data_IF_736347306208
#
_entry.id   IF_736347306208
#
_cell.length_a   1.000
_cell.length_b   1.000
_cell.length_c   1.000
_cell.angle_alpha   90.00
_cell.angle_beta   90.00
_cell.angle_gamma   90.00
#
_symmetry.space_group_name_H-M   'P 1'
#
loop_
_entity.id
_entity.type
_entity.pdbx_description
1 polymer ?
#
# COMPACT_ATOMS: atom_id res chain seq x y z
N UNK A 1 -1.40 -9.44 6.62
CA UNK A 1 -2.06 -9.02 7.45
C UNK A 1 -2.46 -7.80 7.55
N UNK A 2 -0.94 -6.69 8.18
CA UNK A 2 -1.02 -5.48 8.05
C UNK A 2 -0.98 -4.51 6.49
N UNK A 3 -0.79 -5.35 5.53
CA UNK A 3 -0.54 -4.71 4.39
C UNK A 3 -2.10 -4.54 3.55
N UNK A 4 -2.69 -5.25 4.13
CA UNK A 4 -4.17 -5.58 3.33
C UNK A 4 -4.82 -4.81 3.60
N UNK A 5 -4.63 -4.33 5.19
CA UNK A 5 -5.76 -2.96 5.72
C UNK A 5 -4.89 -1.98 5.29
N UNK A 6 -3.92 -1.42 4.77
CA UNK A 6 -3.34 -0.37 4.61
C UNK A 6 -3.78 0.12 2.61
N UNK A 7 -3.71 -1.01 1.81
CA UNK A 7 -3.93 -1.05 0.54
C UNK A 7 -5.76 -0.56 0.42
N UNK A 8 -6.53 -1.58 1.52
CA UNK A 8 -8.04 -1.17 1.32
C UNK A 8 -7.95 0.06 1.82
N UNK A 9 -7.61 0.87 2.89
CA UNK A 9 -7.62 2.32 3.08
C UNK A 9 -7.37 3.07 1.80
N UNK A 10 -5.94 2.70 1.19
CA UNK A 10 -5.67 3.39 -0.08
C UNK A 10 -6.56 3.50 -1.03
N UNK A 11 -7.37 2.11 -1.23
CA UNK A 11 -8.48 1.97 -2.30
C UNK A 11 -9.72 2.52 -2.32
N UNK A 12 -9.98 3.17 -1.16
CA UNK A 12 -10.84 4.19 -0.67
C UNK A 12 -11.34 4.94 -0.69
N UNK A 13 -9.59 5.40 -0.03
CA UNK A 13 -9.37 7.02 -0.74
C UNK A 13 -9.19 7.18 -2.35
N UNK A 14 -8.86 6.48 -3.36
CA UNK A 14 -8.72 7.00 -4.53
C UNK A 14 -10.25 6.56 -4.44
N UNK A 15 -11.48 5.56 -4.43
CA UNK A 15 -12.79 5.85 -4.76
C UNK A 15 -13.18 7.16 -4.31
N UNK A 16 -13.17 7.66 -3.32
CA UNK A 16 -13.95 8.73 -2.82
C UNK A 16 -13.17 9.93 -3.54
N UNK A 17 -11.94 10.46 -3.91
CA UNK A 17 -11.38 11.24 -4.63
C UNK A 17 -11.97 10.87 -6.12
N UNK A 18 -12.18 9.71 -6.89
CA UNK A 18 -12.77 9.65 -7.76
C UNK A 18 -14.11 10.30 -7.73
N UNK A 19 -15.37 9.82 -7.39
CA UNK A 19 -16.31 9.74 -6.93
C UNK A 19 -17.03 11.55 -7.07
N UNK A 20 -15.60 12.38 -6.34
CA UNK A 20 -15.97 13.64 -5.99
C UNK A 20 -15.18 14.35 -7.65
N UNK A 21 -14.30 13.96 -8.13
CA UNK A 21 -13.74 14.34 -9.44
C UNK A 21 -15.00 13.71 -10.57
N UNK A 22 -15.96 12.89 -10.42
CA UNK A 22 -17.08 12.48 -11.48
C UNK A 22 -17.60 13.67 -11.27
N UNK A 23 -18.19 13.91 -10.17
CA UNK A 23 -19.25 15.33 -9.38
C UNK A 23 -18.84 16.14 -9.23
N UNK A 24 -17.95 17.19 -9.83
CA UNK A 24 -17.43 18.27 -10.23
C UNK A 24 -17.27 18.60 -11.69
N UNK A 25 -16.01 17.59 -11.93
CA UNK A 25 -15.87 17.70 -13.73
C UNK A 25 -16.23 16.69 -14.73
N UNK A 26 -17.30 15.97 -14.39
CA UNK A 26 -17.85 14.54 -15.96
C UNK A 26 -18.51 15.28 -16.85
N UNK A 27 -18.42 16.89 -16.85
CA UNK A 27 -19.02 17.64 -18.18
C UNK A 27 -17.59 18.05 -18.79
N UNK A 28 -16.47 17.87 -18.46
CA UNK A 28 -15.71 18.86 -19.29
C UNK A 28 -15.12 18.23 -20.44
N UNK A 29 -15.19 19.20 -21.39
CA UNK A 29 -14.88 18.64 -23.11
C UNK A 29 -13.83 18.26 -22.78
N UNK A 30 -13.51 16.97 -23.79
CA UNK A 30 -12.22 17.11 -24.25
C UNK A 30 -11.25 17.79 -25.29
N UNK A 31 -10.03 17.97 -24.79
CA UNK A 31 -9.00 19.16 -25.38
C UNK A 31 -8.21 18.41 -26.81
N UNK A 32 -8.18 17.06 -26.67
CA UNK A 32 -7.46 15.97 -27.52
C UNK A 32 -6.23 16.09 -27.64
N UNK A 33 -5.47 16.73 -26.24
CA UNK A 33 -4.14 16.53 -25.66
C UNK A 33 -4.24 16.26 -24.02
N UNK A 34 -4.02 16.64 -23.28
CA UNK A 34 -4.21 15.61 -21.54
C UNK A 34 -5.34 15.03 -21.60
N UNK A 35 -6.36 16.24 -21.45
CA UNK A 35 -7.82 15.78 -21.56
C UNK A 35 -8.27 15.01 -22.41
N UNK A 36 -8.87 13.69 -22.80
CA UNK A 36 -8.59 12.62 -23.55
C UNK A 36 -9.74 11.35 -23.04
N UNK A 37 -10.02 10.78 -23.98
CA UNK A 37 -10.95 9.46 -23.41
C UNK A 37 -10.20 8.48 -22.40
N UNK A 38 -8.75 8.12 -22.71
CA UNK A 38 -8.07 7.75 -21.82
C UNK A 38 -8.04 8.52 -20.58
N UNK A 39 -7.89 9.71 -20.38
CA UNK A 39 -7.58 10.73 -18.86
C UNK A 39 -8.53 11.76 -18.82
N UNK A 40 -9.35 11.62 -18.42
CA UNK A 40 -10.58 12.38 -18.02
C UNK A 40 -10.94 11.77 -16.59
N UNK A 41 -12.22 12.80 -16.20
CA UNK A 41 -13.31 12.67 -15.40
C UNK A 41 -14.94 12.13 -15.54
N UNK A 42 -15.04 12.52 -16.40
CA UNK A 42 -16.41 12.23 -17.07
C UNK A 42 -16.98 10.66 -16.69
N UNK A 43 -16.08 9.48 -16.54
CA UNK A 43 -16.38 8.02 -15.98
C UNK A 43 -16.14 8.14 -14.45
N UNK A 44 -16.38 7.14 -13.63
CA UNK A 44 -15.91 6.42 -12.40
C UNK A 44 -14.97 6.28 -12.22
N UNK A 45 -14.93 4.85 -13.65
CA UNK A 45 -13.64 4.15 -13.93
C UNK A 45 -12.23 4.87 -14.54
N UNK A 46 -12.40 5.85 -15.62
CA UNK A 46 -11.62 6.41 -15.97
C UNK A 46 -11.01 7.51 -15.12
N UNK A 47 -11.53 7.79 -13.94
CA UNK A 47 -11.23 9.49 -13.09
C UNK A 47 -10.61 8.51 -12.29
N UNK A 48 -10.73 7.03 -11.55
CA UNK A 48 -10.05 5.85 -10.70
C UNK A 48 -8.79 5.48 -11.34
N UNK A 49 -8.10 4.78 -12.74
CA UNK A 49 -7.65 5.14 -12.99
C UNK A 49 -6.67 6.51 -13.17
N UNK A 50 -7.07 7.59 -13.33
CA UNK A 50 -6.56 8.69 -14.04
C UNK A 50 -5.77 9.03 -12.56
N UNK A 51 -6.48 8.68 -11.78
CA UNK A 51 -5.81 9.99 -9.90
C UNK A 51 -5.11 8.50 -9.72
N UNK A 52 -5.20 7.33 -9.97
CA UNK A 52 -4.06 6.74 -9.83
C UNK A 52 -2.39 6.62 -11.11
N UNK A 53 -2.90 6.90 -11.70
CA UNK A 53 -1.75 7.59 -12.43
C UNK A 53 -1.06 8.71 -12.11
N UNK A 54 -1.79 9.51 -11.81
CA UNK A 54 -1.26 11.09 -11.28
C UNK A 54 -0.21 10.46 -9.86
N UNK A 55 -0.97 9.82 -9.05
CA UNK A 55 -0.25 9.54 -7.96
C UNK A 55 1.05 8.92 -7.55
N UNK A 56 1.42 8.55 -9.22
CA UNK A 56 3.03 8.12 -9.62
C UNK A 56 4.03 9.48 -10.08
N UNK A 57 2.95 10.91 -9.93
CA UNK A 57 3.66 11.63 -9.98
C UNK A 57 3.44 12.32 -11.54
N UNK A 58 3.23 12.07 -12.69
CA UNK A 58 3.07 12.05 -13.78
C UNK A 58 2.07 12.22 -14.37
N UNK A 59 2.05 13.84 -15.21
CA UNK A 59 1.45 14.99 -16.06
C UNK A 59 0.15 15.19 -15.02
N UNK A 60 0.23 15.02 -13.95
CA UNK A 60 -1.22 15.80 -13.44
C UNK A 60 -1.08 17.09 -13.03
N UNK A 61 0.02 17.91 -13.05
CA UNK A 61 0.36 19.05 -13.23
C UNK A 61 -0.41 19.60 -14.70
N UNK A 62 0.40 19.37 -15.97
CA UNK A 62 -0.42 19.58 -17.17
C UNK A 62 -2.03 19.03 -17.16
N UNK A 63 -2.35 18.51 -16.95
CA UNK A 63 -3.50 17.80 -16.96
C UNK A 63 -4.81 18.61 -16.08
N UNK A 64 -4.10 19.02 -14.54
CA UNK A 64 -4.62 20.36 -14.07
C UNK A 64 -4.82 21.49 -14.98
N UNK A 65 -3.85 22.19 -15.13
CA UNK A 65 -3.79 23.84 -16.03
C UNK A 65 -4.13 23.30 -17.68
N UNK A 66 -4.72 21.91 -18.32
CA UNK A 66 -5.46 21.82 -19.01
C UNK A 66 -6.85 22.19 -18.90
N UNK A 67 -7.11 21.42 -18.16
CA UNK A 67 -8.76 21.26 -17.81
C UNK A 67 -8.93 22.10 -16.91
N UNK A 68 -8.11 23.52 -16.25
CA UNK A 68 -8.38 24.40 -15.75
C UNK A 68 -9.34 25.07 -17.39
N UNK A 69 -8.28 25.48 -18.60
CA UNK A 69 -8.04 26.09 -19.32
C UNK A 69 -9.34 25.64 -20.67
N UNK A 70 -10.09 24.22 -20.47
CA UNK A 70 -10.89 23.89 -21.05
C UNK A 70 -11.60 24.88 -21.58
N UNK A 71 -11.78 25.25 -22.78
CA UNK A 71 -13.22 26.17 -23.30
C UNK A 71 -13.46 26.04 -24.84
N UNK A 72 -14.22 24.95 -24.92
CA UNK A 72 -14.43 24.40 -26.21
C UNK A 72 -15.13 25.26 -27.06
N UNK A 73 -15.03 25.55 -28.67
CA UNK A 73 -16.06 26.65 -29.21
C UNK A 73 -17.05 26.35 -29.62
N UNK A 74 -18.00 25.35 -29.50
CA UNK A 74 -18.71 24.79 -29.22
C UNK A 74 -20.25 25.42 -27.91
N UNK A 75 -19.34 25.73 -26.96
CA UNK A 75 -19.62 26.76 -25.28
C UNK A 75 -18.69 27.33 -25.57
N UNK A 76 -18.43 28.92 -26.08
CA UNK A 76 -17.72 30.13 -25.67
C UNK A 76 -18.05 30.56 -24.62
N UNK A 77 -19.07 30.45 -24.66
CA UNK A 77 -19.65 31.75 -22.86
C UNK A 77 -19.38 30.49 -21.66
N UNK A 78 -18.99 29.46 -21.47
CA UNK A 78 -19.09 28.41 -21.11
C UNK A 78 -20.59 28.01 -19.64
N UNK A 79 -21.35 27.84 -20.79
CA UNK A 79 -22.98 28.08 -20.43
C UNK A 79 -23.28 26.71 -19.79
N UNK A 80 -23.74 26.39 -18.52
CA UNK A 80 -24.35 25.05 -18.09
C UNK A 80 -25.21 24.50 -18.98
N UNK A 81 -25.31 23.41 -19.51
CA UNK A 81 -26.23 22.96 -20.50
C UNK A 81 -27.28 22.18 -19.44
N UNK A 82 -28.91 22.34 -19.51
CA UNK A 82 -29.36 21.06 -19.15
C UNK A 82 -28.76 19.85 -19.44
N UNK A 83 -29.58 19.23 -18.75
CA UNK A 83 -28.99 17.24 -19.39
C UNK A 83 -29.69 17.22 -20.68
N UNK A 84 -28.92 16.68 -21.47
CA UNK A 84 -29.52 15.91 -22.46
C UNK A 84 -28.80 14.40 -22.78
N UNK A 85 -30.47 13.60 -22.81
CA UNK A 85 -29.73 12.13 -23.42
C UNK A 85 -29.14 11.67 -24.52
N UNK A 86 -29.05 12.67 -25.29
CA UNK A 86 -27.96 12.19 -26.61
C UNK A 86 -26.74 12.52 -26.38
N UNK A 87 -26.04 13.08 -25.30
CA UNK A 87 -24.88 13.42 -25.07
C UNK A 87 -23.95 12.00 -24.42
N UNK A 88 -22.63 11.88 -24.92
CA UNK A 88 -21.66 10.82 -24.42
C UNK A 88 -21.47 10.84 -23.01
N UNK A 89 -21.33 10.43 -22.61
CA UNK A 89 -20.97 9.67 -20.97
C UNK A 89 -22.26 9.79 -19.83
N UNK A 90 -23.71 9.78 -20.55
CA UNK A 90 -24.86 9.56 -20.61
C UNK A 90 -25.45 8.26 -21.04
N UNK A 91 -25.56 8.78 -22.20
CA UNK A 91 -25.99 7.36 -23.40
C UNK A 91 -24.85 6.83 -24.53
N UNK A 92 -24.12 6.22 -24.26
CA UNK A 92 -22.63 5.89 -25.10
C UNK A 92 -23.54 5.28 -26.18
N UNK A 93 -24.67 5.23 -26.77
CA UNK A 93 -24.62 5.00 -28.52
C UNK A 93 -24.02 5.46 -29.50
N UNK A 94 -23.77 4.44 -30.43
CA UNK A 94 -23.15 5.27 -32.00
C UNK A 94 -23.44 6.92 -32.14
N UNK A 95 -22.80 7.59 -32.19
CA UNK A 95 -22.68 8.99 -32.96
C UNK A 95 -23.98 10.19 -31.38
N UNK A 96 -23.09 9.45 -30.14
CA UNK A 96 -23.40 10.74 -29.42
C UNK A 96 -22.68 11.52 -29.41
N UNK A 97 -23.51 12.76 -29.19
CA UNK A 97 -22.62 14.29 -28.92
C UNK A 97 -21.73 14.37 -27.81
N UNK A 98 -20.20 14.81 -28.44
CA UNK A 98 -19.38 14.64 -27.41
C UNK A 98 -20.06 16.04 -26.25
N UNK A 99 -19.34 15.78 -24.96
CA UNK A 99 -19.59 17.00 -24.03
C UNK A 99 -19.04 17.75 -24.13
N UNK A 100 -19.59 18.98 -23.90
CA UNK A 100 -18.71 20.47 -24.35
C UNK A 100 -19.00 21.56 -23.05
N UNK A 101 -18.72 21.02 -22.04
CA UNK A 101 -18.24 21.68 -20.53
C UNK A 101 -17.54 22.23 -20.64
N UNK A 102 -17.10 23.28 -20.18
CA UNK A 102 -16.10 23.87 -19.74
C UNK A 102 -14.76 23.48 -18.49
N UNK A 103 -13.73 23.95 -18.30
CA UNK A 103 -13.05 23.91 -17.41
C UNK A 103 -13.51 24.37 -16.08
N UNK A 104 -13.01 24.06 -14.62
CA UNK A 104 -13.52 24.77 -13.75
C UNK A 104 -12.05 24.80 -13.08
N UNK A 105 -12.11 26.36 -11.81
CA UNK A 105 -11.30 26.50 -11.26
C UNK A 105 -11.17 26.15 -10.37
N UNK A 106 -11.81 24.84 -9.66
CA UNK A 106 -12.11 23.73 -8.40
C UNK A 106 -10.78 22.52 -8.45
N UNK A 107 -10.56 22.56 -9.68
CA UNK A 107 -9.31 21.38 -10.33
C UNK A 107 -8.38 21.75 -9.15
N UNK A 108 -7.45 23.12 -9.51
CA UNK A 108 -6.79 23.60 -8.94
C UNK A 108 -6.57 22.67 -7.60
N UNK A 109 -7.47 23.27 -6.57
CA UNK A 109 -7.61 22.82 -5.13
C UNK A 109 -7.66 21.62 -5.07
N UNK A 110 -8.71 20.87 -5.66
CA UNK A 110 -9.14 19.64 -5.73
C UNK A 110 -7.88 18.83 -5.91
N UNK A 111 -6.76 19.47 -7.00
CA UNK A 111 -5.65 18.38 -7.47
C UNK A 111 -4.79 18.64 -6.04
N UNK A 112 -4.41 19.49 -5.32
CA UNK A 112 -3.54 19.85 -4.26
C UNK A 112 -3.99 18.71 -3.21
N UNK A 113 -4.76 19.30 -2.95
CA UNK A 113 -5.74 18.55 -1.78
C UNK A 113 -5.48 16.99 -2.07
N UNK A 114 -6.01 16.15 -3.31
CA UNK A 114 -5.31 14.78 -3.61
C UNK A 114 -4.25 14.38 -3.21
N UNK A 115 -3.27 15.64 -3.90
CA UNK A 115 -1.51 15.14 -3.28
C UNK A 115 -0.90 15.20 -2.01
N UNK A 116 -2.38 15.86 -1.62
CA UNK A 116 -1.87 16.48 -0.24
C UNK A 116 -2.17 15.01 0.98
N UNK A 117 -2.80 14.46 0.51
CA UNK A 117 -3.40 13.51 1.41
C UNK A 117 -3.22 11.99 1.08
N UNK A 118 -3.31 11.83 -0.17
CA UNK A 118 -2.26 10.90 -0.84
C UNK A 118 -0.99 11.13 -0.44
N UNK A 119 0.22 11.91 -0.10
CA UNK A 119 1.10 11.82 -0.09
C UNK A 119 1.40 11.63 1.12
N UNK A 120 0.57 11.91 1.84
CA UNK A 120 0.40 11.88 3.52
C UNK A 120 0.40 10.14 3.85
N UNK A 121 -0.38 10.06 3.43
CA UNK A 121 -0.56 8.53 3.38
C UNK A 121 -0.06 7.50 2.87
N UNK A 122 0.49 7.98 1.60
CA UNK A 122 1.98 7.09 1.27
C UNK A 122 2.96 7.17 2.26
N UNK A 123 3.36 8.54 2.36
CA UNK A 123 4.37 8.37 3.58
C UNK A 123 4.39 7.62 4.74
N UNK A 124 3.35 7.43 5.57
CA UNK A 124 2.67 7.04 6.88
C UNK A 124 2.89 5.51 6.33
N UNK A 125 2.42 4.68 5.00
CA UNK A 125 2.73 3.43 4.74
C UNK A 125 4.03 3.02 4.56
N UNK A 126 4.92 3.67 4.04
CA UNK A 126 6.16 3.75 3.59
C UNK A 126 6.67 3.57 5.22
N UNK A 127 6.69 4.64 6.11
CA UNK A 127 7.11 4.44 7.47
C UNK A 127 7.09 3.24 8.27
N UNK A 128 5.90 2.82 8.22
CA UNK A 128 5.32 1.69 8.76
C UNK A 128 5.91 -0.16 8.15
N UNK A 129 6.22 -0.31 6.55
CA UNK A 129 7.08 -1.08 5.71
C UNK A 129 8.49 -1.00 6.20
N UNK A 130 9.09 0.36 6.63
CA UNK A 130 10.38 0.14 7.30
C UNK A 130 10.92 0.06 8.51
N UNK A 131 9.52 0.47 9.40
CA UNK A 131 9.70 0.57 10.82
C UNK A 131 9.59 -1.32 10.90
N UNK A 132 8.66 -1.67 10.17
CA UNK A 132 8.63 -3.70 10.35
C UNK A 132 9.41 -4.40 9.83
N UNK A 133 10.34 -3.83 8.68
CA UNK A 133 11.57 -4.64 8.00
C UNK A 133 12.58 -4.13 8.79
N UNK A 134 12.96 -2.54 9.87
CA UNK A 134 14.04 -2.65 10.74
C UNK A 134 13.68 -3.69 11.34
N UNK A 135 12.56 -3.64 12.18
CA UNK A 135 11.96 -4.59 13.78
C UNK A 135 12.62 -5.80 12.98
N UNK A 136 12.38 -6.66 11.99
CA UNK A 136 12.71 -8.35 11.28
C UNK A 136 14.40 -7.88 11.27
N UNK A 137 14.61 -6.98 10.70
CA UNK A 137 16.61 -6.84 10.24
C UNK A 137 17.26 -6.97 11.76
N UNK A 138 16.35 -6.09 13.18
CA UNK A 138 17.35 -6.10 14.27
C UNK A 138 17.16 -7.27 15.02
N UNK A 139 18.64 -7.56 14.89
CA UNK A 139 18.82 -8.80 15.12
C UNK A 139 18.46 -9.48 16.47
N UNK A 140 17.37 -10.51 15.93
CA UNK A 140 16.94 -11.45 17.02
C UNK A 140 17.88 -12.19 17.64
N UNK A 141 18.49 -12.46 18.57
CA UNK A 141 19.26 -13.37 18.90
C UNK A 141 18.96 -14.85 18.59
N UNK A 142 17.79 -14.98 17.86
CA UNK A 142 17.30 -16.30 17.39
C UNK A 142 16.82 -15.75 15.95
N UNK A 143 17.82 -16.45 15.25
CA UNK A 143 17.55 -16.28 13.66
C UNK A 143 17.74 -17.76 13.09
N UNK A 144 16.60 -17.54 11.76
CA UNK A 144 16.76 -18.91 11.18
C UNK A 144 18.22 -20.14 11.24
N UNK A 145 19.08 -19.61 11.11
CA UNK A 145 20.35 -20.00 11.43
C UNK A 145 20.73 -20.59 12.41
N UNK A 146 20.88 -20.11 13.83
CA UNK A 146 20.73 -20.57 15.09
C UNK A 146 19.50 -21.69 15.29
N UNK A 147 17.81 -21.33 14.71
CA UNK A 147 17.39 -22.66 14.62
C UNK A 147 17.79 -23.74 14.30
N UNK A 148 18.33 -23.76 13.18
CA UNK A 148 18.67 -25.05 12.76
C UNK A 148 19.66 -25.88 13.06
N UNK A 149 20.91 -25.18 13.93
CA UNK A 149 21.77 -25.22 14.41
C UNK A 149 21.15 -26.07 15.97
N UNK A 150 19.97 -25.45 16.55
CA UNK A 150 19.18 -25.90 17.69
C UNK A 150 18.50 -27.30 17.52
N UNK A 151 18.12 -27.23 16.22
CA UNK A 151 16.79 -28.10 15.48
C UNK A 151 18.15 -29.69 15.24
N UNK A 152 19.16 -29.48 14.81
CA UNK A 152 20.30 -30.65 14.94
C UNK A 152 21.12 -31.24 15.94
N UNK A 153 21.04 -30.27 17.54
CA UNK A 153 21.25 -30.84 18.32
C UNK A 153 20.18 -31.38 18.73
N UNK A 154 18.58 -30.66 18.82
CA UNK A 154 17.48 -31.67 19.76
C UNK A 154 17.46 -32.98 18.60
N UNK A 155 17.63 -33.18 17.30
CA UNK A 155 17.80 -33.83 16.86
C UNK A 155 18.38 -35.81 17.82
N UNK A 156 19.73 -35.16 17.93
CA UNK A 156 20.51 -36.02 18.31
C UNK A 156 19.99 -36.49 20.06
N UNK A 157 18.82 -36.06 20.71
CA UNK A 157 18.09 -35.95 21.98
C UNK A 157 16.77 -36.73 21.68
N UNK A 158 16.02 -36.65 20.96
CA UNK A 158 14.66 -36.75 20.48
C UNK A 158 15.25 -37.63 18.66
N UNK A 159 15.35 -38.96 18.13
CA UNK A 159 15.63 -39.24 16.89
C UNK A 159 14.49 -39.37 16.55
N UNK A 160 13.78 -39.90 17.54
CA UNK A 160 11.95 -40.28 17.35
C UNK A 160 11.28 -39.17 16.57
N UNK A 161 11.37 -38.14 16.93
CA UNK A 161 10.84 -36.44 17.03
C UNK A 161 9.16 -36.80 17.86
N UNK A 162 9.55 -37.44 18.86
CA UNK A 162 8.44 -37.45 19.87
C UNK A 162 8.12 -36.22 20.43
N UNK A 163 8.99 -35.16 20.30
CA UNK A 163 9.01 -33.83 21.04
C UNK A 163 9.50 -33.79 22.92
N UNK A 164 9.53 -34.78 23.22
CA UNK A 164 10.04 -34.94 24.75
C UNK A 164 11.30 -35.46 24.77
N UNK A 165 12.00 -35.16 25.92
CA UNK A 165 13.32 -35.54 26.26
C UNK A 165 13.34 -35.61 28.05
N UNK A 166 13.95 -36.18 28.78
CA UNK A 166 13.62 -36.31 29.80
C UNK A 166 14.62 -35.30 30.99
N UNK A 167 14.41 -34.54 32.02
CA UNK A 167 15.04 -33.72 32.67
C UNK A 167 16.11 -33.61 32.85
N UNK A 168 16.76 -34.76 33.14
CA UNK A 168 18.83 -35.16 32.77
C UNK A 168 19.05 -34.60 30.98
N UNK A 169 18.14 -35.35 30.62
CA UNK A 169 18.75 -34.83 28.74
C UNK A 169 18.98 -33.61 28.41
N UNK A 170 17.49 -32.53 28.87
CA UNK A 170 17.49 -31.63 28.66
C UNK A 170 18.63 -31.28 29.63
N UNK A 171 19.47 -31.29 30.69
CA UNK A 171 20.61 -30.64 31.37
C UNK A 171 21.38 -30.76 30.29
N UNK A 172 22.04 -32.06 29.98
CA UNK A 172 23.00 -32.22 29.31
C UNK A 172 23.05 -31.55 27.40
N UNK A 173 21.93 -31.18 27.11
CA UNK A 173 21.55 -30.49 25.55
C UNK A 173 21.34 -28.93 25.81
N UNK A 174 21.29 -28.55 27.08
CA UNK A 174 21.43 -26.80 27.13
C UNK A 174 23.08 -26.73 27.72
N UNK A 175 23.74 -27.72 28.40
CA UNK A 175 25.19 -27.69 28.26
C UNK A 175 26.11 -27.95 26.63
N UNK A 176 25.27 -28.59 25.44
CA UNK A 176 26.05 -28.82 24.24
C UNK A 176 25.38 -27.64 23.47
N UNK A 177 24.22 -26.84 23.59
CA UNK A 177 24.09 -25.63 23.24
C UNK A 177 24.31 -24.52 23.14
N UNK A 178 24.55 -23.71 21.97
CA UNK A 178 25.40 -22.15 22.28
C UNK A 178 24.21 -20.85 23.06
N UNK A 179 24.35 -19.97 23.01
CA UNK A 179 23.77 -19.17 23.69
C UNK A 179 22.96 -18.42 21.97
N UNK A 180 21.94 -18.32 22.59
CA UNK A 180 20.85 -17.74 22.96
C UNK A 180 20.21 -18.87 23.99
N UNK A 181 20.26 -20.48 23.34
CA UNK A 181 19.38 -21.65 23.69
C UNK A 181 20.28 -22.11 25.10
N UNK A 182 21.34 -22.10 24.73
CA UNK A 182 22.06 -23.00 26.23
C UNK A 182 23.26 -22.04 26.86
N UNK A 183 23.92 -23.14 27.56
CA UNK A 183 25.08 -22.60 28.09
C UNK A 183 26.55 -22.62 27.51
N UNK A 184 26.63 -23.45 26.21
CA UNK A 184 27.98 -24.03 26.10
C UNK A 184 29.09 -22.96 24.98
N UNK A 185 29.72 -22.61 26.04
CA UNK A 185 31.23 -21.98 25.86
C UNK A 185 30.89 -20.59 26.88
N UNK A 186 29.44 -20.64 27.88
CA UNK A 186 30.03 -19.59 29.07
C UNK A 186 30.67 -19.88 30.01
N UNK A 187 31.46 -18.70 30.27
CA UNK A 187 32.53 -18.83 31.46
C UNK A 187 31.09 -18.95 32.59
N UNK A 188 31.79 -20.06 33.82
CA UNK A 188 31.25 -20.03 34.88
C UNK A 188 30.23 -21.40 34.97
N UNK A 189 29.85 -21.40 33.99
CA UNK A 189 28.55 -22.34 33.76
C UNK A 189 28.92 -24.03 33.48
N UNK A 190 28.87 -25.00 34.36
CA UNK A 190 28.73 -26.64 34.44
C UNK A 190 27.85 -26.72 34.50
N UNK A 191 28.25 -28.09 34.27
CA UNK A 191 26.88 -29.13 34.63
C UNK A 191 26.06 -28.88 35.66
N UNK A 192 26.84 -29.20 36.56
CA UNK A 192 25.64 -29.36 38.18
C UNK A 192 25.22 -28.30 38.38
N UNK A 193 25.52 -26.68 37.93
CA UNK A 193 25.16 -25.64 37.48
C UNK A 193 23.91 -25.56 37.01
N UNK A 194 23.76 -25.49 35.40
CA UNK A 194 23.02 -26.26 34.79
C UNK A 194 21.90 -26.74 35.34
N UNK A 195 22.46 -28.13 35.87
CA UNK A 195 21.29 -29.33 36.93
C UNK A 195 20.19 -27.93 37.83
N UNK A 196 21.08 -27.42 38.95
CA UNK A 196 20.94 -25.99 39.70
C UNK A 196 19.76 -25.24 39.33
N UNK A 197 20.01 -24.81 37.93
CA UNK A 197 19.22 -24.02 37.36
C UNK A 197 18.08 -24.48 36.81
N UNK A 198 17.63 -25.64 36.41
CA UNK A 198 16.53 -26.46 35.71
C UNK A 198 15.95 -26.74 37.00
N UNK A 199 16.37 -26.55 38.36
CA UNK A 199 15.63 -27.17 39.27
C UNK A 199 14.92 -28.86 39.56
N UNK A 200 16.03 -29.17 38.65
CA UNK A 200 15.92 -31.16 39.38
C UNK A 200 17.07 -31.35 40.28
#
# INVERSE_FOLDING_TARGET
PAVVNVVSLLSLLYYIFAAVAVQLFAKTAFNNSMVNENQNFQNFWTAFQTLIGFSTGENWDNFTWEMYYVKPATNPTCEDRSYNASMCGFNDTYGCVPLDGCGSSLIVPFMYIFFLIMGYVGINLFSGIVVDAIGDASSEYVNVNTLAEFSDRWAQFDPSGTGLITADELTDFLYTVYPPFGFKGVPGFTRRRVVIAIGT
#
